data_IF_177470556763
#
_entry.id   IF_177470556763
#
_cell.length_a   1.000
_cell.length_b   1.000
_cell.length_c   1.000
_cell.angle_alpha   90.00
_cell.angle_beta   90.00
_cell.angle_gamma   90.00
#
_symmetry.space_group_name_H-M   'P 1'
#
loop_
_entity.id
_entity.type
_entity.pdbx_description
1 polymer ?
#
# COMPACT_ATOMS: atom_id res chain seq x y z
N UNK A 1 -20.00 -23.10 -17.24
CA UNK A 1 -19.44 -22.24 -15.59
C UNK A 1 -18.15 -22.34 -15.62
N UNK A 2 -17.20 -23.02 -15.95
CA UNK A 2 -15.63 -23.49 -15.69
C UNK A 2 -15.14 -22.76 -16.65
N UNK A 3 -15.48 -22.38 -18.22
CA UNK A 3 -15.26 -21.37 -18.96
C UNK A 3 -15.23 -19.69 -18.51
N UNK A 4 -16.07 -19.78 -17.56
CA UNK A 4 -15.80 -17.99 -17.19
C UNK A 4 -15.09 -18.21 -16.47
N UNK A 5 -14.30 -19.30 -15.27
CA UNK A 5 -13.50 -19.09 -14.16
C UNK A 5 -11.97 -19.15 -14.82
N UNK A 6 -12.24 -19.93 -15.95
CA UNK A 6 -10.63 -20.06 -16.41
C UNK A 6 -10.74 -18.73 -17.83
N UNK A 7 -11.96 -18.29 -18.21
CA UNK A 7 -11.32 -16.76 -18.56
C UNK A 7 -10.67 -15.44 -17.20
N UNK A 8 -11.65 -15.56 -16.35
CA UNK A 8 -10.96 -13.97 -15.12
C UNK A 8 -9.80 -14.53 -15.01
N UNK A 9 -9.68 -16.22 -14.47
CA UNK A 9 -8.13 -16.39 -13.91
C UNK A 9 -7.13 -16.83 -14.81
N UNK A 10 -7.49 -16.29 -16.30
CA UNK A 10 -6.75 -16.05 -17.13
C UNK A 10 -6.05 -14.62 -17.63
N UNK A 11 -7.08 -13.48 -17.64
CA UNK A 11 -7.02 -12.17 -17.98
C UNK A 11 -6.49 -11.97 -16.30
N UNK A 12 -7.05 -12.24 -15.17
CA UNK A 12 -5.62 -11.89 -14.35
C UNK A 12 -4.44 -12.16 -13.85
N UNK A 13 -4.10 -13.38 -14.76
CA UNK A 13 -2.89 -13.78 -14.87
C UNK A 13 -1.77 -13.44 -15.74
N UNK A 14 -2.56 -13.11 -16.90
CA UNK A 14 -2.05 -11.93 -17.92
C UNK A 14 -1.49 -10.87 -17.38
N UNK A 15 -2.30 -9.89 -17.06
CA UNK A 15 -2.16 -8.73 -17.02
C UNK A 15 -1.71 -8.41 -15.40
N UNK A 16 -1.29 -9.26 -14.48
CA UNK A 16 -0.82 -9.58 -13.19
C UNK A 16 -1.14 -7.97 -12.38
N UNK A 17 -2.52 -7.87 -12.74
CA UNK A 17 -3.33 -6.60 -11.49
C UNK A 17 -4.66 -6.99 -11.64
N UNK A 18 -5.27 -6.53 -10.77
CA UNK A 18 -6.30 -6.27 -10.34
C UNK A 18 -7.72 -6.35 -11.81
N UNK A 19 -8.69 -6.61 -12.08
CA UNK A 19 -9.19 -5.98 -13.28
C UNK A 19 -10.21 -4.81 -13.02
N UNK A 20 -9.60 -4.04 -13.81
CA UNK A 20 -9.95 -2.63 -14.12
C UNK A 20 -10.40 -2.56 -15.22
N UNK A 21 -11.69 -1.83 -15.47
CA UNK A 21 -12.70 -1.40 -16.86
C UNK A 21 -13.43 -0.56 -16.73
N UNK A 22 -13.89 0.52 -17.45
CA UNK A 22 -14.40 1.28 -18.27
C UNK A 22 -16.14 0.99 -17.63
N UNK A 23 -16.30 1.59 -17.06
CA UNK A 23 -17.97 1.34 -16.40
C UNK A 23 -18.93 1.56 -17.80
N UNK A 24 -19.81 0.38 -18.15
CA UNK A 24 -20.02 0.55 -19.75
C UNK A 24 -21.37 1.32 -19.34
N UNK A 25 -21.82 2.15 -18.60
CA UNK A 25 -23.25 2.93 -19.09
C UNK A 25 -22.56 4.53 -18.46
N UNK A 26 -21.65 4.66 -17.94
CA UNK A 26 -20.80 5.59 -17.44
C UNK A 26 -19.21 5.63 -17.93
N UNK A 27 -18.83 6.32 -19.04
CA UNK A 27 -17.17 6.11 -19.04
C UNK A 27 -16.41 7.17 -18.19
N UNK A 28 -16.76 7.70 -17.41
CA UNK A 28 -16.63 9.18 -16.32
C UNK A 28 -15.97 8.05 -15.37
N UNK A 29 -16.68 7.13 -15.34
CA UNK A 29 -16.62 6.01 -14.15
C UNK A 29 -15.39 4.51 -14.49
N UNK A 30 -14.26 4.56 -13.69
CA UNK A 30 -13.69 2.94 -13.58
C UNK A 30 -14.43 2.29 -12.96
N UNK A 31 -14.45 0.90 -12.84
CA UNK A 31 -14.82 -0.53 -12.37
C UNK A 31 -13.50 -1.05 -11.77
N UNK A 32 -13.42 -1.14 -10.54
CA UNK A 32 -12.34 -1.85 -9.77
C UNK A 32 -12.85 -3.35 -9.10
N UNK A 33 -12.41 -4.50 -9.48
CA UNK A 33 -12.49 -5.33 -9.30
C UNK A 33 -11.57 -6.49 -8.93
N UNK A 34 -11.54 -6.62 -7.18
CA UNK A 34 -10.70 -7.45 -6.36
C UNK A 34 -11.19 -8.56 -6.57
N UNK A 35 -10.44 -9.63 -6.93
CA UNK A 35 -10.44 -10.82 -6.59
C UNK A 35 -9.85 -11.93 -5.74
N UNK A 36 -10.05 -12.48 -5.24
CA UNK A 36 -9.70 -13.89 -4.81
C UNK A 36 -9.64 -14.89 -4.97
N UNK A 37 -8.82 -16.17 -5.38
CA UNK A 37 -9.14 -17.50 -5.58
C UNK A 37 -9.04 -18.38 -4.00
N UNK A 38 -9.85 -18.72 -3.42
CA UNK A 38 -10.38 -19.56 -2.54
C UNK A 38 -10.17 -20.66 -2.54
N UNK A 39 -10.47 -21.58 -1.88
CA UNK A 39 -10.61 -23.44 -1.25
C UNK A 39 -12.05 -23.79 -1.13
N UNK A 40 -11.74 -25.11 -0.82
CA UNK A 40 -13.15 -25.52 0.23
C UNK A 40 -13.28 -25.47 1.45
N UNK A 41 -12.12 -24.61 1.95
CA UNK A 41 -12.27 -23.66 3.62
C UNK A 41 -12.51 -23.13 3.52
N UNK A 42 -12.66 -22.28 2.28
CA UNK A 42 -12.50 -20.48 2.11
C UNK A 42 -14.62 -20.09 2.82
N UNK A 43 -14.79 -19.47 3.82
CA UNK A 43 -15.76 -19.12 4.17
C UNK A 43 -16.33 -17.69 3.88
N UNK A 44 -14.95 -16.63 4.32
CA UNK A 44 -15.27 -15.39 3.94
C UNK A 44 -14.01 -14.75 3.59
N UNK A 45 -13.96 -13.66 2.83
CA UNK A 45 -12.58 -12.70 1.95
C UNK A 45 -13.51 -11.66 2.25
N UNK A 46 -12.39 -10.73 2.78
CA UNK A 46 -12.42 -9.41 2.90
C UNK A 46 -11.55 -8.80 2.15
N UNK A 47 -11.68 -7.38 1.39
CA UNK A 47 -10.62 -6.55 1.05
C UNK A 47 -10.85 -5.08 1.79
N UNK A 48 -9.62 -4.66 1.79
CA UNK A 48 -9.19 -3.32 2.87
C UNK A 48 -8.27 -2.77 2.32
N UNK A 49 -7.84 -1.64 3.05
CA UNK A 49 -7.21 -0.50 2.60
C UNK A 49 -7.12 0.69 2.28
N UNK A 50 -6.57 1.41 1.73
CA UNK A 50 -6.63 3.14 1.34
C UNK A 50 -8.10 3.33 0.59
N UNK A 51 -8.17 2.64 -0.77
CA UNK A 51 -9.40 2.95 -1.49
C UNK A 51 -10.19 1.98 -1.27
N UNK A 52 -10.59 0.73 -0.97
CA UNK A 52 -11.57 -0.18 -0.26
C UNK A 52 -12.19 0.93 1.05
N UNK A 53 -11.47 1.02 1.70
CA UNK A 53 -11.86 1.89 3.30
C UNK A 53 -11.33 0.48 4.21
N UNK A 54 -11.28 0.49 5.33
CA UNK A 54 -11.66 0.28 6.77
C UNK A 54 -12.82 -0.64 7.59
N UNK A 55 -13.72 -0.65 6.65
CA UNK A 55 -14.74 -0.99 7.32
C UNK A 55 -15.12 -2.27 6.26
N UNK A 56 -15.01 -3.47 7.12
CA UNK A 56 -15.26 -4.88 6.77
C UNK A 56 -16.56 -5.31 6.53
N UNK A 57 -17.14 -4.67 6.73
CA UNK A 57 -18.90 -4.51 7.09
C UNK A 57 -19.37 -4.64 5.58
N UNK A 58 -18.29 -3.47 4.71
CA UNK A 58 -19.11 -2.79 3.56
C UNK A 58 -17.75 -3.93 2.41
N UNK A 59 -16.89 -4.30 3.00
CA UNK A 59 -15.92 -5.03 2.02
C UNK A 59 -15.44 -6.35 1.86
N UNK A 60 -16.40 -7.19 2.20
CA UNK A 60 -16.88 -8.68 2.41
C UNK A 60 -17.03 -8.53 0.88
N UNK A 61 -16.17 -9.92 0.18
CA UNK A 61 -16.50 -10.31 -1.34
C UNK A 61 -17.38 -11.26 -1.02
N UNK A 62 -18.27 -11.16 -2.42
CA UNK A 62 -19.09 -12.48 -2.70
C UNK A 62 -18.16 -13.56 -3.69
N UNK A 63 -18.74 -14.58 -2.91
CA UNK A 63 -18.85 -15.78 -3.99
C UNK A 63 -19.61 -16.11 -5.03
N UNK A 64 -18.42 -16.06 -5.99
CA UNK A 64 -19.28 -16.59 -7.69
C UNK A 64 -19.65 -17.94 -7.59
N UNK A 65 -21.46 -17.79 -7.44
CA UNK A 65 -22.07 -18.98 -7.46
C UNK A 65 -21.31 -19.98 -7.16
N UNK A 66 -21.41 -21.30 -7.06
CA UNK A 66 -20.64 -22.67 -6.56
C UNK A 66 -18.84 -22.73 -7.08
N UNK A 67 -18.37 -21.65 -7.40
CA UNK A 67 -17.25 -21.68 -7.53
C UNK A 67 -15.66 -21.12 -6.57
N UNK A 68 -14.97 -21.34 -6.88
CA UNK A 68 -13.55 -20.92 -5.34
C UNK A 68 -13.04 -19.40 -5.82
N UNK A 69 -13.81 -18.56 -6.33
CA UNK A 69 -14.16 -17.51 -6.98
C UNK A 69 -14.72 -16.35 -5.90
N UNK A 70 -13.81 -15.62 -5.49
CA UNK A 70 -14.05 -14.39 -4.84
C UNK A 70 -13.88 -13.24 -5.13
N UNK A 71 -14.99 -12.17 -5.53
CA UNK A 71 -14.88 -10.74 -6.05
C UNK A 71 -16.07 -9.91 -5.28
N UNK A 72 -15.39 -8.41 -5.58
CA UNK A 72 -15.92 -6.80 -4.93
C UNK A 72 -15.43 -5.89 -5.84
N UNK A 73 -16.57 -5.60 -6.53
CA UNK A 73 -16.46 -4.13 -7.12
C UNK A 73 -16.64 -2.95 -6.65
N UNK A 74 -15.85 -1.51 -6.91
CA UNK A 74 -15.68 -0.65 -6.72
C UNK A 74 -15.77 0.24 -7.71
N UNK A 75 -16.43 1.47 -7.57
CA UNK A 75 -16.59 2.25 -8.51
C UNK A 75 -15.82 3.74 -7.93
N UNK A 76 -15.06 4.25 -8.98
CA UNK A 76 -14.08 5.51 -8.81
C UNK A 76 -14.31 6.28 -9.99
N UNK A 77 -14.30 7.39 -10.20
CA UNK A 77 -13.88 8.60 -11.45
C UNK A 77 -12.53 9.53 -10.83
N UNK A 78 -11.44 8.49 -10.29
CA UNK A 78 -10.31 9.96 -9.49
C UNK A 78 -9.13 8.72 -9.97
N UNK A 79 -8.69 9.44 -10.52
CA UNK A 79 -7.02 8.84 -10.49
C UNK A 79 -6.12 8.73 -9.50
N UNK A 80 -5.82 7.96 -8.55
CA UNK A 80 -5.31 7.61 -7.28
C UNK A 80 -4.33 6.63 -7.27
N UNK A 81 -3.13 6.32 -6.57
CA UNK A 81 -2.26 5.27 -6.09
C UNK A 81 -2.79 4.55 -4.92
N UNK A 82 -3.20 3.80 -4.58
CA UNK A 82 -3.42 2.97 -3.03
C UNK A 82 -2.95 1.45 -2.98
N UNK A 83 -2.57 1.48 -1.64
CA UNK A 83 -2.87 0.13 -1.07
C UNK A 83 -3.48 -0.30 -0.70
N UNK A 84 -3.55 -1.95 -0.77
CA UNK A 84 -4.85 -2.52 -0.20
C UNK A 84 -4.33 -4.10 0.10
N UNK A 85 -4.95 -5.07 0.93
CA UNK A 85 -4.59 -6.16 1.50
C UNK A 85 -5.92 -6.92 1.17
N UNK A 86 -5.84 -8.36 1.50
CA UNK A 86 -6.86 -9.27 2.00
C UNK A 86 -7.06 -9.62 3.71
N UNK A 87 -8.59 -10.15 3.83
CA UNK A 87 -7.83 -11.52 5.00
C UNK A 87 -9.19 -12.15 4.89
N UNK A 88 -8.95 -13.89 4.94
CA UNK A 88 -9.24 -14.78 4.91
C UNK A 88 -10.12 -15.80 5.77
N UNK A 89 -11.04 -15.90 6.13
CA UNK A 89 -11.73 -16.59 7.25
C UNK A 89 -11.52 -15.99 8.60
N UNK A 90 -11.62 -14.27 8.11
CA UNK A 90 -11.71 -13.50 9.40
C UNK A 90 -12.62 -13.45 10.31
N UNK A 91 -12.53 -13.89 11.71
CA UNK A 91 -13.35 -13.53 12.94
C UNK A 91 -13.07 -12.86 13.70
N UNK A 92 -11.94 -11.49 13.94
CA UNK A 92 -11.16 -11.31 14.69
C UNK A 92 -11.60 -9.76 14.78
N UNK A 93 -13.05 -9.76 14.83
CA UNK A 93 -14.07 -8.09 15.50
C UNK A 93 -13.23 -7.23 15.06
N UNK A 94 -12.99 -6.43 16.43
CA UNK A 94 -12.14 -4.91 16.27
C UNK A 94 -10.25 -5.04 16.70
N UNK A 95 -10.36 -6.28 16.91
CA UNK A 95 -9.07 -6.94 17.01
C UNK A 95 -7.70 -6.35 15.82
N UNK A 96 -7.19 -5.61 15.19
CA UNK A 96 -6.57 -4.82 13.98
C UNK A 96 -5.26 -5.47 13.93
N UNK A 97 -4.80 -5.60 15.40
CA UNK A 97 -3.45 -6.04 15.18
C UNK A 97 -2.81 -7.25 15.56
N UNK A 98 -3.74 -8.46 15.58
CA UNK A 98 -3.86 -9.71 15.26
C UNK A 98 -4.54 -9.86 13.48
N UNK A 99 -5.22 -9.19 13.64
CA UNK A 99 -5.87 -9.42 12.30
C UNK A 99 -4.80 -8.69 11.10
N UNK A 100 -3.73 -7.71 11.40
CA UNK A 100 -2.44 -7.38 10.86
C UNK A 100 -1.37 -8.69 10.40
N UNK A 101 -1.68 -9.58 11.44
CA UNK A 101 -0.18 -10.83 11.37
C UNK A 101 -1.28 -11.68 10.29
N UNK A 102 -2.51 -11.62 9.82
CA UNK A 102 -2.59 -12.57 8.60
C UNK A 102 -3.34 -11.62 7.52
N UNK A 103 -2.78 -10.70 7.10
CA UNK A 103 -2.87 -9.81 5.89
C UNK A 103 -2.14 -10.69 5.06
N UNK A 104 -2.94 -11.05 3.95
CA UNK A 104 -2.89 -11.51 2.47
C UNK A 104 -2.32 -10.60 1.33
N UNK A 105 -0.99 -10.64 0.94
CA UNK A 105 -1.23 -10.00 -0.99
C UNK A 105 -1.87 -10.57 -1.94
N UNK A 106 -2.23 -9.48 -2.56
CA UNK A 106 -3.01 -10.44 -3.42
C UNK A 106 -1.76 -11.34 -4.87
N UNK A 107 -2.35 -12.53 -4.80
CA UNK A 107 -1.47 -13.42 -5.21
C UNK A 107 -1.24 -13.21 -6.91
N UNK A 108 -2.26 -12.39 -7.71
CA UNK A 108 -2.50 -12.02 -9.09
C UNK A 108 -1.80 -10.86 -9.05
N UNK A 109 -1.21 -9.82 -8.12
CA UNK A 109 -1.11 -8.48 -8.20
C UNK A 109 0.21 -8.68 -8.18
N UNK A 110 1.53 -8.36 -8.62
CA UNK A 110 2.63 -8.29 -8.97
C UNK A 110 3.31 -6.55 -8.34
N UNK A 111 2.25 -5.51 -8.40
CA UNK A 111 3.23 -4.20 -8.23
C UNK A 111 2.62 -4.37 -6.60
N UNK A 112 3.58 -4.46 -5.59
CA UNK A 112 3.78 -4.33 -4.43
C UNK A 112 4.41 -3.14 -3.40
N UNK A 113 3.84 -2.82 -2.34
CA UNK A 113 4.82 -1.72 -2.14
C UNK A 113 5.17 -2.07 -0.75
N UNK A 114 6.41 -1.89 0.23
CA UNK A 114 7.24 -2.10 1.54
C UNK A 114 7.92 -3.38 0.92
N UNK A 115 7.83 -4.23 2.17
CA UNK A 115 9.21 -5.72 2.12
C UNK A 115 8.51 -6.53 3.43
N UNK A 116 8.82 -7.82 3.47
CA UNK A 116 8.70 -8.69 4.44
C UNK A 116 7.19 -8.30 5.44
N UNK A 117 6.53 -8.34 6.51
CA UNK A 117 5.81 -8.04 7.17
C UNK A 117 5.02 -6.60 6.82
N UNK A 118 5.37 -5.99 6.42
CA UNK A 118 5.04 -4.55 5.77
C UNK A 118 4.49 -4.84 4.31
N UNK A 119 4.52 -5.62 3.85
CA UNK A 119 4.53 -5.72 2.02
C UNK A 119 2.70 -5.24 2.13
N UNK A 120 2.63 -4.72 1.15
CA UNK A 120 1.34 -4.76 0.58
C UNK A 120 1.24 -4.17 -1.23
N UNK A 121 -0.16 -4.74 -1.18
CA UNK A 121 -0.41 -5.06 -2.82
C UNK A 121 -0.94 -3.58 -2.95
N UNK A 122 -0.76 -2.92 -4.47
CA UNK A 122 -0.65 -1.49 -4.83
C UNK A 122 -1.82 -1.86 -5.82
N UNK A 123 -2.43 -0.72 -6.20
CA UNK A 123 -3.71 -0.66 -7.33
C UNK A 123 -3.43 1.20 -7.77
N UNK A 124 -2.84 1.38 -9.04
CA UNK A 124 -2.72 2.45 -9.98
C UNK A 124 -3.82 2.53 -10.67
N UNK A 125 -4.56 4.18 -10.38
CA UNK A 125 -5.20 4.09 -11.36
C UNK A 125 -4.94 5.58 -12.25
N UNK A 126 -4.27 5.59 -12.73
CA UNK A 126 -3.64 6.78 -14.08
C UNK A 126 -3.13 7.71 -13.21
N UNK A 127 -2.52 7.38 -11.88
CA UNK A 127 -2.08 8.50 -11.46
C UNK A 127 -0.48 7.72 -11.79
N UNK A 128 0.60 8.96 -12.38
CA UNK A 128 1.85 9.16 -12.39
C UNK A 128 2.24 9.56 -11.55
N UNK A 129 3.23 9.55 -10.54
CA UNK A 129 4.32 9.75 -9.57
C UNK A 129 5.07 10.47 -9.96
N UNK A 130 4.97 11.56 -10.19
CA UNK A 130 6.17 12.60 -10.84
C UNK A 130 7.31 12.70 -9.66
N UNK A 131 7.98 11.69 -9.49
CA UNK A 131 9.07 12.24 -8.19
C UNK A 131 10.15 12.25 -8.89
N UNK A 132 10.45 12.30 -10.24
CA UNK A 132 11.88 12.09 -11.26
C UNK A 132 11.50 13.88 -11.53
N UNK A 133 11.02 14.13 -12.08
CA UNK A 133 11.00 15.70 -12.80
C UNK A 133 11.26 16.34 -11.88
N UNK A 134 11.22 16.81 -10.66
CA UNK A 134 11.77 18.15 -9.74
C UNK A 134 13.15 18.04 -8.61
N UNK A 135 13.68 16.56 -9.02
CA UNK A 135 14.73 16.27 -8.45
C UNK A 135 15.71 16.06 -9.21
N UNK A 136 16.21 17.08 -10.35
CA UNK A 136 17.20 16.49 -11.34
C UNK A 136 18.43 15.81 -11.18
N UNK A 137 18.90 14.86 -11.44
CA UNK A 137 20.23 14.41 -11.47
C UNK A 137 20.63 13.29 -10.43
N UNK A 138 21.47 12.45 -10.32
CA UNK A 138 22.24 11.94 -9.12
C UNK A 138 23.47 12.16 -8.42
N UNK A 139 23.79 13.62 -8.72
CA UNK A 139 24.56 14.21 -8.57
C UNK A 139 24.88 15.02 -7.30
N UNK A 140 23.72 15.06 -6.82
CA UNK A 140 23.40 16.08 -5.53
C UNK A 140 24.24 15.15 -4.11
N UNK A 141 25.03 15.93 -4.20
CA UNK A 141 25.53 15.59 -2.74
C UNK A 141 25.04 14.98 -1.40
N UNK A 142 24.96 14.03 -1.32
CA UNK A 142 23.60 13.59 -0.23
C UNK A 142 24.37 14.05 1.31
N UNK A 143 23.67 14.75 2.02
CA UNK A 143 23.21 14.76 3.43
C UNK A 143 23.95 13.28 4.12
N UNK A 144 24.25 13.65 5.44
CA UNK A 144 24.46 12.19 6.76
C UNK A 144 23.28 12.50 7.57
N UNK A 145 22.63 11.01 7.83
CA UNK A 145 21.81 10.59 8.71
C UNK A 145 22.18 10.37 10.15
N UNK A 146 22.36 10.70 11.48
CA UNK A 146 22.32 10.11 12.54
C UNK A 146 21.27 9.68 13.35
N UNK A 147 21.49 8.49 13.69
CA UNK A 147 19.99 8.11 15.11
C UNK A 147 20.72 8.37 16.87
N UNK A 148 19.40 8.73 17.05
CA UNK A 148 20.25 8.98 18.79
C UNK A 148 19.03 8.45 19.12
N UNK A 149 19.51 8.00 20.73
CA UNK A 149 18.64 7.55 21.52
C UNK A 149 18.14 8.74 22.33
N UNK A 150 16.70 9.20 22.74
CA UNK A 150 16.73 10.34 23.35
C UNK A 150 15.14 9.78 24.30
N UNK A 151 15.54 9.62 25.69
CA UNK A 151 14.87 9.76 26.80
C UNK A 151 13.92 11.06 27.04
N UNK A 152 12.38 10.76 27.28
CA UNK A 152 11.64 12.11 27.49
C UNK A 152 11.14 11.39 28.83
N UNK A 153 11.48 12.54 29.88
CA UNK A 153 11.30 12.68 31.05
C UNK A 153 9.28 13.07 30.68
N UNK A 154 8.82 13.92 30.07
CA UNK A 154 7.58 13.54 30.62
C UNK A 154 6.66 12.82 29.68
N UNK A 155 7.21 11.75 28.63
CA UNK A 155 6.45 10.26 28.30
C UNK A 155 7.16 9.37 28.53
N UNK A 156 7.84 9.92 30.04
CA UNK A 156 8.80 8.23 30.72
C UNK A 156 9.31 7.34 29.70
N UNK A 157 9.40 7.58 28.35
CA UNK A 157 10.47 7.00 27.44
C UNK A 157 11.21 7.18 26.68
N UNK A 158 11.91 6.53 26.39
CA UNK A 158 13.06 6.46 25.03
C UNK A 158 12.78 5.87 23.79
N UNK A 159 12.99 6.62 23.12
CA UNK A 159 12.61 6.77 21.35
C UNK A 159 14.01 6.94 20.58
N UNK A 160 13.94 6.17 19.38
CA UNK A 160 15.08 6.61 18.56
C UNK A 160 14.70 7.97 17.99
N UNK A 161 15.37 8.92 17.72
CA UNK A 161 15.57 10.06 16.35
C UNK A 161 16.30 9.82 15.52
N UNK A 162 15.58 10.56 14.74
CA UNK A 162 16.72 10.16 13.17
C UNK A 162 17.10 11.99 12.93
N UNK A 163 18.73 12.28 12.70
CA UNK A 163 18.49 13.65 12.37
C UNK A 163 19.01 13.62 10.93
N UNK A 164 18.82 14.24 10.06
CA UNK A 164 19.23 14.65 8.73
C UNK A 164 20.10 16.14 9.01
N UNK A 165 21.04 15.75 8.12
CA UNK A 165 21.81 16.93 8.10
C UNK A 165 22.33 16.95 6.52
N UNK A 166 21.85 18.40 5.48
CA UNK A 166 21.88 18.46 3.93
C UNK A 166 23.76 18.39 4.17
N UNK A 167 24.53 18.17 2.69
CA UNK A 167 25.99 18.25 2.68
C UNK A 167 26.60 19.03 3.18
N UNK A 168 26.04 20.61 3.62
CA UNK A 168 26.65 21.82 3.83
C UNK A 168 26.58 22.48 5.31
N UNK A 169 25.86 20.58 5.41
CA UNK A 169 25.23 21.70 7.39
C UNK A 169 26.43 21.83 8.30
N UNK A 170 27.87 21.59 7.94
CA UNK A 170 29.17 22.33 8.93
C UNK A 170 29.99 23.16 7.94
N UNK A 171 29.47 23.48 6.66
CA UNK A 171 30.00 24.71 6.15
C UNK A 171 29.23 26.08 5.99
N UNK A 172 28.28 25.79 6.45
CA UNK A 172 27.19 26.97 6.44
C UNK A 172 27.56 27.96 7.88
N UNK A 173 27.37 29.14 7.67
CA UNK A 173 27.34 30.27 9.38
C UNK A 173 26.15 30.39 9.58
N UNK A 174 24.80 30.42 8.89
CA UNK A 174 23.75 30.69 8.60
C UNK A 174 22.34 29.95 9.03
N UNK A 175 21.93 30.27 10.30
CA UNK A 175 20.65 29.51 10.65
C UNK A 175 20.09 28.78 9.69
N UNK A 176 20.51 27.01 10.02
CA UNK A 176 18.91 26.59 8.87
C UNK A 176 17.80 25.86 10.11
N UNK A 177 16.84 25.78 8.93
CA UNK A 177 15.24 25.54 9.15
C UNK A 177 15.32 24.30 9.53
N UNK A 178 14.28 24.49 10.33
CA UNK A 178 13.94 23.12 11.12
C UNK A 178 13.10 21.85 10.86
N UNK A 179 13.02 20.97 9.94
CA UNK A 179 11.65 20.38 9.52
C UNK A 179 11.46 19.29 10.65
N UNK A 180 10.27 19.05 11.38
CA UNK A 180 10.36 17.85 12.22
C UNK A 180 9.28 17.19 11.43
N UNK A 181 9.29 15.70 11.06
CA UNK A 181 8.84 14.62 10.53
C UNK A 181 8.29 13.64 11.17
N UNK A 182 7.23 13.30 11.40
CA UNK A 182 6.50 11.91 12.48
C UNK A 182 6.80 10.52 11.28
N UNK A 183 6.78 9.58 12.15
CA UNK A 183 7.00 8.51 11.77
C UNK A 183 8.14 8.20 10.73
N UNK A 184 9.60 8.54 11.98
CA UNK A 184 10.63 8.36 11.20
C UNK A 184 10.98 7.21 10.77
N UNK A 185 10.77 6.18 11.69
CA UNK A 185 11.08 4.59 11.26
C UNK A 185 10.22 4.38 9.78
N UNK A 186 9.57 4.67 9.60
CA UNK A 186 9.06 4.83 8.20
C UNK A 186 9.97 5.31 6.73
N UNK A 187 10.06 6.45 6.80
CA UNK A 187 10.69 7.10 6.13
C UNK A 187 12.16 6.86 6.14
N UNK A 188 12.76 6.14 6.83
CA UNK A 188 14.16 5.57 6.93
C UNK A 188 14.32 4.44 6.24
N UNK A 189 13.02 3.62 6.10
CA UNK A 189 12.96 2.17 5.32
C UNK A 189 12.41 2.55 3.89
N UNK A 190 12.24 3.92 3.41
CA UNK A 190 12.09 3.62 2.31
C UNK A 190 13.41 4.83 1.78
N UNK A 191 14.49 5.58 2.27
CA UNK A 191 15.61 6.37 1.97
C UNK A 191 16.77 5.04 1.47
N UNK A 192 17.18 4.37 1.85
CA UNK A 192 17.70 2.84 2.08
C UNK A 192 17.69 2.17 0.57
N UNK A 193 16.20 2.42 -0.20
CA UNK A 193 15.79 1.70 -1.46
C UNK A 193 15.59 2.96 -2.30
N UNK A 194 15.45 4.05 -2.22
CA UNK A 194 15.79 4.75 -3.41
C UNK A 194 16.06 5.96 -2.24
N UNK A 195 17.33 7.12 -3.44
CA UNK A 195 17.85 8.36 -2.98
C UNK A 195 16.94 9.54 -2.67
N UNK A 196 15.85 9.42 -1.98
CA UNK A 196 14.64 10.45 -1.25
C UNK A 196 15.48 11.34 -0.54
N UNK A 197 15.36 12.89 -1.23
CA UNK A 197 16.25 14.01 -0.21
C UNK A 197 14.97 13.92 0.60
N UNK A 198 14.64 14.16 1.59
CA UNK A 198 13.69 15.23 2.46
C UNK A 198 14.25 16.44 2.80
#
# INVERSE_FOLDING_TARGET
>A
METKKLFILFCMKSNHTLLIELCPIDNQYKLITYIWLGDQNTENVYVFGSFPGWDLSVNQLQRLLQTDIWYGTFRTDKSFISTYYFSVNDVFENDWIKRSEQYEIDQFNRNTFGEGTNKASVLNIGMEVQYSSRFPSKDYPSGKIETYSFYSSILNNTRKIHIYTPHDYSHTSHLQELLIVFDGNSFRAFQLKKHLII
#
